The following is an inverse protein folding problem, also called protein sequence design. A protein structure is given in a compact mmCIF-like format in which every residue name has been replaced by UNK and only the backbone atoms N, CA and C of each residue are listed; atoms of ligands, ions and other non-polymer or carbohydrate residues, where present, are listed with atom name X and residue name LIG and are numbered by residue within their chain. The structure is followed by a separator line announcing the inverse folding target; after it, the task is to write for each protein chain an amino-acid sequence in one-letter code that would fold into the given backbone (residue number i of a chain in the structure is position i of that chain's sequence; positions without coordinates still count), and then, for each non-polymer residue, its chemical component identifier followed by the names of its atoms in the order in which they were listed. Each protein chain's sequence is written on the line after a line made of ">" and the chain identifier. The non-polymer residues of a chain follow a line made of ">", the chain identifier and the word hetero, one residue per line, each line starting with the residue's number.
data_IF_350941402433
#
_entry.id   IF_350941402433
#
_cell.length_a   1.000
_cell.length_b   1.000
_cell.length_c   1.000
_cell.angle_alpha   90.00
_cell.angle_beta   90.00
_cell.angle_gamma   90.00
#
_symmetry.space_group_name_H-M   'P 1'
#
loop_
_entity.id
_entity.type
_entity.pdbx_description
1 polymer ?
#
# COMPACT_ATOMS: atom_id res chain seq x y z
N UNK A 1 14.42 7.77 -12.47
CA UNK A 1 12.50 7.56 -12.39
C UNK A 1 12.18 7.23 -11.09
N UNK A 2 11.54 7.08 -10.24
CA UNK A 2 10.88 6.57 -9.47
C UNK A 2 9.70 5.65 -9.98
N UNK A 3 9.66 4.23 -8.99
CA UNK A 3 8.58 3.49 -9.33
C UNK A 3 7.17 4.16 -8.85
N UNK A 4 6.10 3.47 -9.74
CA UNK A 4 4.63 3.39 -9.73
C UNK A 4 4.69 2.63 -8.04
N UNK A 5 3.85 2.83 -7.25
CA UNK A 5 3.43 2.00 -6.31
C UNK A 5 2.08 2.23 -5.75
N UNK A 6 1.07 1.23 -5.23
CA UNK A 6 -0.08 1.26 -4.57
C UNK A 6 0.19 1.32 -3.17
N UNK A 7 -0.85 2.03 -2.45
CA UNK A 7 -1.36 2.42 -1.35
C UNK A 7 -2.03 2.59 -1.09
N UNK A 8 -3.06 2.61 0.40
CA UNK A 8 -4.10 3.37 1.05
C UNK A 8 -3.76 4.35 2.35
N UNK A 9 -4.71 5.23 2.26
CA UNK A 9 -3.84 6.52 2.20
C UNK A 9 -3.10 6.42 4.17
N UNK A 10 -4.12 5.58 5.17
CA UNK A 10 -3.87 4.88 6.29
C UNK A 10 -2.85 4.11 5.95
N UNK A 11 -2.73 3.30 5.30
CA UNK A 11 -1.61 1.97 5.39
C UNK A 11 -0.26 2.38 5.79
N UNK A 12 0.28 1.30 6.15
CA UNK A 12 1.72 1.40 6.75
C UNK A 12 2.75 1.23 5.30
N UNK A 13 2.24 0.67 4.22
CA UNK A 13 2.94 -0.27 3.25
C UNK A 13 2.34 0.97 2.12
N UNK A 14 3.99 0.34 1.04
CA UNK A 14 3.20 0.75 -0.60
C UNK A 14 4.02 -0.74 -0.80
N UNK A 15 2.79 -1.15 -2.17
CA UNK A 15 2.76 -2.40 -2.78
C UNK A 15 3.52 -2.39 -4.07
N UNK A 16 4.11 -3.02 -4.81
CA UNK A 16 4.37 -3.01 -6.27
C UNK A 16 3.22 -3.22 -7.49
N UNK A 17 2.21 -3.83 -6.64
CA UNK A 17 1.05 -3.78 -7.64
C UNK A 17 -0.19 -3.83 -6.91
N UNK A 18 -1.84 -3.49 -7.61
CA UNK A 18 -2.75 -3.38 -7.05
C UNK A 18 -3.34 -4.76 -6.30
N UNK A 19 -3.09 -5.70 -7.32
CA UNK A 19 -3.79 -6.80 -6.51
C UNK A 19 -2.83 -7.74 -5.52
N UNK A 20 -2.02 -7.12 -4.68
CA UNK A 20 -1.04 -7.60 -3.66
C UNK A 20 -2.29 -8.34 -2.74
N UNK A 21 -2.17 -9.29 -2.33
CA UNK A 21 -2.57 -10.26 -1.18
C UNK A 21 -2.29 -9.04 0.09
N UNK A 22 -1.69 -8.95 0.51
CA UNK A 22 -1.29 -8.02 1.64
C UNK A 22 -2.28 -6.63 1.85
N UNK A 23 -2.32 -5.89 0.28
CA UNK A 23 -3.02 -4.67 0.08
C UNK A 23 -5.01 -5.06 0.65
N UNK A 24 -5.10 -6.03 -0.39
CA UNK A 24 -6.82 -6.83 -0.34
C UNK A 24 -7.14 -6.72 0.98
N UNK A 25 -6.25 -7.82 1.43
CA UNK A 25 -6.44 -8.46 2.97
C UNK A 25 -6.19 -7.39 3.81
N UNK A 26 -5.36 -6.31 3.78
CA UNK A 26 -5.81 -4.80 4.82
C UNK A 26 -7.16 -3.96 4.46
N UNK A 27 -7.80 -3.93 3.15
CA UNK A 27 -8.38 -3.16 2.80
C UNK A 27 -10.08 -4.64 3.38
N UNK A 28 -10.07 -5.88 3.19
CA UNK A 28 -11.08 -6.49 3.81
C UNK A 28 -11.08 -5.99 5.24
N UNK A 29 -9.89 -6.49 5.97
CA UNK A 29 -9.57 -6.39 7.49
C UNK A 29 -10.24 -4.93 7.80
N UNK A 30 -10.02 -3.27 7.38
CA UNK A 30 -10.47 -2.89 7.45
C UNK A 30 -11.96 -2.68 7.52
N UNK A 31 -12.68 -2.94 6.70
CA UNK A 31 -14.19 -3.21 6.97
C UNK A 31 -14.84 -4.23 7.54
N UNK A 32 -13.96 -5.18 7.92
CA UNK A 32 -14.70 -6.22 9.21
C UNK A 32 -14.68 -5.53 10.55
N UNK A 33 -13.30 -4.84 10.64
CA UNK A 33 -13.28 -4.27 12.14
C UNK A 33 -14.11 -2.80 12.28
N UNK A 34 -14.81 -2.57 10.78
CA UNK A 34 -15.77 -1.63 11.23
C UNK A 34 -14.77 0.49 11.28
N UNK A 35 -13.76 -0.05 10.70
CA UNK A 35 -13.01 1.02 10.10
C UNK A 35 -12.97 1.68 8.53
N UNK A 36 -13.47 3.05 8.51
CA UNK A 36 -13.80 3.70 6.86
C UNK A 36 -12.19 3.10 6.13
N UNK A 37 -12.61 2.34 5.40
CA UNK A 37 -11.55 1.98 4.25
C UNK A 37 -11.16 2.63 3.64
N UNK A 38 -10.04 3.20 3.27
CA UNK A 38 -9.58 4.01 2.84
C UNK A 38 -9.21 3.75 0.49
N UNK A 39 -9.28 4.35 -0.16
CA UNK A 39 -9.02 4.16 -1.36
C UNK A 39 -7.67 3.55 -1.59
N UNK A 40 -7.53 2.87 -2.48
CA UNK A 40 -5.83 2.47 -2.60
C UNK A 40 -5.76 3.53 -3.94
N UNK A 41 -4.03 4.13 -3.61
CA UNK A 41 -3.93 5.21 -4.54
C UNK A 41 -2.73 4.89 -4.79
N UNK A 42 -2.62 5.15 -6.34
CA UNK A 42 -1.17 4.99 -7.31
C UNK A 42 -0.37 6.36 -7.09
N UNK A 43 0.57 6.25 -6.87
CA UNK A 43 1.74 7.20 -6.27
C UNK A 43 3.11 7.15 -6.66
N UNK A 44 4.12 7.72 -6.62
CA UNK A 44 5.53 7.43 -6.27
C UNK A 44 6.15 6.72 -5.56
N UNK A 45 6.47 5.44 -5.32
CA UNK A 45 7.80 5.14 -4.69
C UNK A 45 8.25 6.15 -3.34
N UNK A 46 8.91 6.88 -4.25
CA UNK A 46 10.00 8.28 -3.45
C UNK A 46 8.39 9.56 -2.65
N UNK A 47 7.44 9.26 -3.23
CA UNK A 47 6.28 10.24 -1.94
C UNK A 47 5.72 9.01 -0.91
N UNK A 48 5.68 7.65 -1.82
CA UNK A 48 5.67 7.00 -0.55
C UNK A 48 6.45 7.05 0.94
N UNK A 49 7.76 6.99 0.23
CA UNK A 49 9.10 6.78 1.42
C UNK A 49 8.77 8.30 2.08
N UNK A 50 8.61 9.20 1.16
CA UNK A 50 8.29 10.64 1.98
C UNK A 50 7.50 10.93 2.94
N UNK A 51 6.04 10.19 3.08
CA UNK A 51 5.01 9.89 4.02
C UNK A 51 5.48 8.85 4.80
N UNK A 52 6.56 8.02 5.01
CA UNK A 52 6.91 7.67 6.30
C UNK A 52 6.49 6.10 5.61
N UNK A 53 6.36 5.61 4.24
CA UNK A 53 5.80 4.22 3.94
C UNK A 53 6.78 3.40 3.76
N UNK A 54 6.48 1.73 4.59
CA UNK A 54 7.49 1.38 4.22
C UNK A 54 7.27 0.23 3.04
N UNK A 55 8.14 -0.44 2.42
CA UNK A 55 8.02 -1.89 1.62
C UNK A 55 7.07 -2.64 2.20
N UNK A 56 5.79 -3.08 1.21
CA UNK A 56 5.31 -4.28 1.18
C UNK A 56 6.77 -5.36 1.54
N UNK A 57 6.59 -6.45 2.34
CA UNK A 57 7.64 -7.82 2.03
C UNK A 57 7.18 -8.65 1.38
N UNK A 58 5.92 -8.95 1.14
CA UNK A 58 5.35 -9.73 -0.20
C UNK A 58 5.78 -9.41 -1.34
N UNK A 59 5.85 -7.67 -1.99
CA UNK A 59 5.78 -7.22 -3.38
C UNK A 59 6.47 -6.10 -3.24
N UNK A 60 7.05 -5.42 -2.48
CA UNK A 60 7.38 -3.80 -2.36
C UNK A 60 8.64 -4.38 -1.91
N UNK A 61 9.79 -5.37 -1.85
CA UNK A 61 11.11 -5.35 -1.65
C UNK A 61 11.64 -6.16 -3.30
N UNK A 62 12.58 -5.36 -3.60
CA UNK A 62 13.47 -6.20 -4.26
C UNK A 62 13.78 -7.52 -3.97
N UNK A 63 13.42 -8.12 -4.88
CA UNK A 63 13.90 -9.64 -4.42
C UNK A 63 15.26 -9.74 -5.28
#
# INVERSE_FOLDING_TARGET
>A
MSKTVWMTAKGDRYHAREDCRALVSGQQGSDVQGYEVQPVEQISEDEARLRGRIACLTCGSPI
#
